data_IF_825298517718
#
_entry.id   IF_825298517718
#
_cell.length_a   1.000
_cell.length_b   1.000
_cell.length_c   1.000
_cell.angle_alpha   90.00
_cell.angle_beta   90.00
_cell.angle_gamma   90.00
#
_symmetry.space_group_name_H-M   'P 1'
#
loop_
_entity.id
_entity.type
_entity.pdbx_description
1 polymer ?
#
# COMPACT_ATOMS: atom_id res chain seq x y z
N UNK A 1 -5.39 1.86 -4.73
CA UNK A 1 -4.85 0.96 -3.90
C UNK A 1 -3.48 0.87 -4.60
N UNK A 2 -2.25 1.12 -4.28
CA UNK A 2 -1.34 0.60 -5.24
C UNK A 2 -0.34 -0.22 -4.53
N UNK A 3 0.18 -0.91 -5.20
CA UNK A 3 1.77 -1.63 -4.61
C UNK A 3 3.03 -1.76 -5.50
N UNK A 4 3.53 -0.98 -4.28
CA UNK A 4 5.05 -0.67 -4.97
C UNK A 4 5.89 -1.84 -4.55
N UNK A 5 6.54 -2.39 -5.79
CA UNK A 5 7.55 -3.33 -5.62
C UNK A 5 8.84 -2.88 -5.29
N UNK A 6 10.17 -3.41 -4.71
CA UNK A 6 11.27 -2.59 -5.02
C UNK A 6 12.13 -4.05 -4.54
N UNK A 7 13.08 -4.10 -5.34
CA UNK A 7 14.14 -5.10 -5.25
C UNK A 7 15.20 -4.96 -4.29
N UNK A 8 15.25 -6.29 -3.75
CA UNK A 8 16.33 -6.11 -2.24
C UNK A 8 17.89 -6.44 -3.57
N UNK A 9 19.05 -6.22 -2.58
CA UNK A 9 20.14 -6.84 -2.71
C UNK A 9 20.69 -8.23 -3.06
N UNK A 10 20.00 -8.78 -2.56
CA UNK A 10 19.64 -10.34 -2.70
C UNK A 10 18.91 -11.26 -3.10
N UNK A 11 18.40 -10.33 -3.81
CA UNK A 11 17.10 -10.80 -4.97
C UNK A 11 15.95 -11.54 -4.45
N UNK A 12 15.09 -11.22 -3.57
CA UNK A 12 14.10 -10.88 -2.95
C UNK A 12 13.25 -9.35 -3.51
N UNK A 13 12.30 -9.16 -3.28
CA UNK A 13 11.21 -8.38 -3.27
C UNK A 13 10.62 -7.41 -1.85
N UNK A 14 10.45 -6.54 -2.18
CA UNK A 14 10.06 -5.69 -0.57
C UNK A 14 8.52 -5.41 -1.14
N UNK A 15 6.95 -6.07 -0.86
CA UNK A 15 6.05 -5.43 -1.35
C UNK A 15 5.56 -4.54 -0.52
N UNK A 16 4.88 -2.73 -0.74
CA UNK A 16 4.35 -2.37 0.05
C UNK A 16 2.95 -1.73 -0.36
N UNK A 17 2.14 -2.17 0.11
CA UNK A 17 0.97 -1.84 -0.25
C UNK A 17 0.62 -0.26 0.17
N UNK A 18 0.30 0.76 -0.33
CA UNK A 18 -0.08 1.92 -0.40
C UNK A 18 -1.63 2.36 -0.80
N UNK A 19 -2.12 3.19 0.22
CA UNK A 19 -3.51 3.74 0.10
C UNK A 19 -2.97 5.36 -0.99
N UNK A 20 -4.00 5.37 -1.71
CA UNK A 20 -3.63 7.03 -1.94
C UNK A 20 -4.31 8.03 -1.32
N UNK A 21 -3.12 9.35 -0.93
CA UNK A 21 -3.77 9.84 -0.14
C UNK A 21 -5.34 10.63 -0.71
N UNK A 22 -6.48 10.90 0.05
CA UNK A 22 -7.47 11.49 -0.37
C UNK A 22 -7.18 12.43 -0.74
N UNK A 23 -7.56 13.24 -1.89
CA UNK A 23 -7.94 14.82 -2.19
C UNK A 23 -8.87 15.58 -1.14
N UNK A 24 -8.89 16.78 -1.27
CA UNK A 24 -9.35 17.51 -0.25
C UNK A 24 -11.48 17.61 -0.39
N UNK A 25 -11.81 16.71 -1.97
CA UNK A 25 -12.93 16.81 -1.78
C UNK A 25 -13.50 15.16 -1.08
N UNK A 26 -12.44 13.95 -1.42
CA UNK A 26 -12.79 12.95 -0.85
C UNK A 26 -12.81 13.45 0.61
N UNK A 27 -12.01 14.07 0.93
CA UNK A 27 -11.81 13.86 3.02
C UNK A 27 -12.99 14.94 3.53
N UNK A 28 -13.29 15.87 2.60
CA UNK A 28 -15.02 16.29 3.04
C UNK A 28 -15.84 15.10 3.12
N UNK A 29 -15.58 14.29 2.33
CA UNK A 29 -16.98 13.08 2.08
C UNK A 29 -16.68 12.46 3.00
N UNK A 30 -15.77 12.11 3.01
CA UNK A 30 -15.43 11.00 4.45
C UNK A 30 -15.98 11.44 5.79
N UNK A 31 -15.27 12.90 5.80
CA UNK A 31 -15.75 13.25 7.59
C UNK A 31 -17.42 13.31 7.57
N UNK A 32 -18.03 13.80 6.39
CA UNK A 32 -19.49 14.04 6.51
C UNK A 32 -20.12 12.46 6.69
N UNK A 33 -19.59 11.51 6.36
CA UNK A 33 -20.60 9.98 6.28
C UNK A 33 -19.72 9.30 7.72
N UNK A 34 -18.77 9.79 8.32
CA UNK A 34 -18.06 9.85 9.72
C UNK A 34 -17.15 8.18 9.76
N UNK A 35 -16.53 8.30 8.10
CA UNK A 35 -15.35 7.25 7.71
C UNK A 35 -14.26 7.51 7.82
N UNK A 36 -13.54 6.67 8.40
CA UNK A 36 -12.09 6.30 8.45
C UNK A 36 -11.42 6.02 7.86
N UNK A 37 -10.31 5.92 7.04
CA UNK A 37 -9.44 5.39 6.09
C UNK A 37 -9.14 4.10 6.88
N UNK A 38 -9.15 2.89 6.76
CA UNK A 38 -8.65 1.47 7.03
C UNK A 38 -7.14 1.61 7.14
N UNK A 39 -6.53 1.37 8.19
CA UNK A 39 -5.06 0.89 8.38
C UNK A 39 -4.47 0.20 6.95
N UNK A 40 -3.02 1.28 6.81
CA UNK A 40 -2.70 0.48 5.92
C UNK A 40 -2.03 -1.08 6.01
N UNK A 41 -1.97 -1.79 5.69
CA UNK A 41 -1.32 -3.20 5.84
C UNK A 41 0.07 -2.97 5.58
N UNK A 42 1.21 -3.78 6.89
CA UNK A 42 2.25 -3.62 6.87
C UNK A 42 2.82 -3.61 5.49
N UNK A 43 4.11 -3.29 5.37
CA UNK A 43 5.46 -4.30 4.28
C UNK A 43 5.62 -5.55 4.59
N UNK A 44 5.45 -6.58 3.47
CA UNK A 44 5.93 -7.83 3.30
C UNK A 44 7.34 -7.78 1.95
N UNK A 45 8.49 -9.03 2.61
CA UNK A 45 9.28 -9.26 2.22
C UNK A 45 8.72 -10.82 0.94
N UNK A 46 9.19 -11.05 -0.24
CA UNK A 46 8.72 -12.53 -0.71
C UNK A 46 10.34 -13.29 -0.61
N UNK A 47 10.47 -14.33 -0.66
CA UNK A 47 11.49 -15.44 -0.79
C UNK A 47 12.05 -15.23 -2.48
N UNK A 48 13.48 -15.59 -2.23
CA UNK A 48 14.66 -15.07 -3.34
C UNK A 48 13.79 -15.93 -4.52
N UNK A 49 13.55 -15.84 -5.56
CA UNK A 49 13.21 -16.43 -7.29
C UNK A 49 11.56 -16.53 -7.42
N UNK A 50 10.61 -15.84 -6.38
CA UNK A 50 9.27 -16.19 -6.59
C UNK A 50 8.82 -14.10 -6.87
N UNK A 51 8.67 -14.44 -8.32
CA UNK A 51 8.21 -13.25 -9.20
C UNK A 51 6.60 -12.65 -8.24
N UNK A 52 6.72 -12.13 -7.59
CA UNK A 52 5.24 -11.57 -7.25
C UNK A 52 4.19 -10.98 -8.58
N UNK A 53 3.45 -12.02 -8.29
CA UNK A 53 2.50 -11.51 -9.15
C UNK A 53 1.58 -10.29 -8.87
#
# INVERSE_FOLDING_TARGET
MIDVHLPTDDGRTVILPRYTQPEADHRMLLHGLNLELPAQPKPRITAAGKLAD
#
